data_IF_009757468774
#
_entry.id   IF_009757468774
#
_cell.length_a   1.000
_cell.length_b   1.000
_cell.length_c   1.000
_cell.angle_alpha   90.00
_cell.angle_beta   90.00
_cell.angle_gamma   90.00
#
_symmetry.space_group_name_H-M   'P 1'
#
loop_
_entity.id
_entity.type
_entity.pdbx_description
1 polymer ?
#
# COMPACT_ATOMS: atom_id res chain seq x y z
N UNK A 1 -16.11 -10.62 12.95
CA UNK A 1 -15.77 -9.51 13.24
C UNK A 1 -15.51 -8.44 11.97
N UNK A 2 -16.06 -8.06 10.98
CA UNK A 2 -16.13 -7.02 10.06
C UNK A 2 -15.82 -5.56 10.61
N UNK A 3 -14.35 -5.28 10.68
CA UNK A 3 -13.84 -4.13 10.92
C UNK A 3 -14.43 -3.08 9.94
N UNK A 4 -15.91 -2.11 10.24
CA UNK A 4 -16.41 -1.15 9.50
C UNK A 4 -15.36 -0.09 9.62
N UNK A 5 -14.88 0.25 8.37
CA UNK A 5 -14.34 1.16 8.02
C UNK A 5 -14.61 2.85 8.94
N UNK A 6 -13.62 3.31 9.32
CA UNK A 6 -13.78 4.97 9.90
C UNK A 6 -14.05 5.44 9.32
N UNK A 7 -15.42 5.99 9.56
CA UNK A 7 -16.20 7.06 8.22
C UNK A 7 -15.10 8.31 7.83
N UNK A 8 -14.45 8.79 8.22
CA UNK A 8 -13.35 9.84 8.33
C UNK A 8 -12.15 9.30 7.03
N UNK A 9 -11.57 8.24 7.13
CA UNK A 9 -10.37 8.24 6.80
C UNK A 9 -9.87 7.97 5.20
N UNK A 10 -11.15 7.64 4.76
CA UNK A 10 -11.38 7.82 3.43
C UNK A 10 -11.53 8.92 2.06
N UNK A 11 -11.70 10.04 2.82
CA UNK A 11 -11.50 11.39 2.12
C UNK A 11 -10.08 12.05 2.36
N UNK A 12 -9.24 11.41 3.06
CA UNK A 12 -7.64 11.97 3.06
C UNK A 12 -6.65 10.82 2.49
N UNK A 13 -6.99 9.85 1.79
CA UNK A 13 -6.33 8.68 1.19
C UNK A 13 -6.96 8.26 -0.25
N UNK A 14 -5.46 8.29 -1.03
CA UNK A 14 -5.84 8.33 -2.07
C UNK A 14 -6.84 6.56 -2.59
N UNK A 15 -7.46 6.97 -3.00
CA UNK A 15 -8.00 5.32 -3.57
C UNK A 15 -7.11 4.76 -5.03
N UNK A 16 -6.98 3.55 -5.16
CA UNK A 16 -6.29 2.79 -6.02
C UNK A 16 -7.85 2.02 -7.44
N UNK A 17 -7.14 1.86 -8.46
CA UNK A 17 -8.17 1.37 -9.28
C UNK A 17 -9.54 0.49 -8.58
N UNK A 18 -8.77 -0.06 -7.95
CA UNK A 18 -10.17 -1.06 -7.32
C UNK A 18 -10.72 -0.70 -6.46
N UNK A 19 -11.97 -0.42 -6.17
CA UNK A 19 -12.58 0.61 -5.07
C UNK A 19 -12.70 0.31 -3.58
N UNK A 20 -11.46 -1.53 -3.19
CA UNK A 20 -11.31 -1.75 -2.02
C UNK A 20 -9.76 -1.12 -1.68
N UNK A 21 -8.93 -1.10 -2.57
CA UNK A 21 -7.81 -0.56 -2.39
C UNK A 21 -7.61 0.90 -2.16
N UNK A 22 -6.91 0.97 -1.16
CA UNK A 22 -6.54 2.77 -0.28
C UNK A 22 -5.32 2.94 0.01
N UNK A 23 -4.28 3.81 -0.64
CA UNK A 23 -3.01 3.62 -0.33
C UNK A 23 -2.75 4.69 0.97
N UNK A 24 -2.09 3.63 1.92
CA UNK A 24 -1.50 4.04 3.37
C UNK A 24 -0.74 3.38 3.62
N UNK A 25 0.63 4.06 3.03
CA UNK A 25 2.09 3.56 3.28
C UNK A 25 2.42 3.81 4.78
N UNK A 26 1.89 4.43 5.52
CA UNK A 26 2.27 4.06 7.24
C UNK A 26 2.09 2.75 7.41
N UNK A 27 0.81 2.06 7.03
CA UNK A 27 0.06 0.80 7.63
C UNK A 27 1.06 -0.18 7.46
N UNK A 28 1.80 -0.68 6.40
CA UNK A 28 2.60 -1.25 6.34
C UNK A 28 3.82 -1.48 7.27
N UNK A 29 4.74 -0.35 7.87
CA UNK A 29 5.60 -0.09 9.14
C UNK A 29 4.38 -0.92 10.38
N UNK A 30 3.24 -0.32 10.75
CA UNK A 30 2.29 -0.30 11.69
C UNK A 30 2.07 -1.98 11.41
N UNK A 31 1.64 -2.80 10.64
CA UNK A 31 1.89 -4.17 9.93
C UNK A 31 2.89 -4.95 11.17
N UNK A 32 4.13 -4.24 10.31
CA UNK A 32 5.30 -4.83 10.51
C UNK A 32 5.43 -4.60 11.90
N UNK A 33 5.55 -3.65 12.93
CA UNK A 33 5.72 -3.46 14.62
C UNK A 33 4.75 -4.12 15.33
N UNK A 34 3.67 -4.45 14.49
CA UNK A 34 2.65 -5.28 15.25
C UNK A 34 3.18 -6.69 15.52
N UNK A 35 3.34 -6.78 14.14
CA UNK A 35 3.35 -8.67 14.15
C UNK A 35 4.93 -9.21 14.68
N UNK A 36 5.90 -8.25 14.96
CA UNK A 36 7.00 -8.07 15.40
C UNK A 36 6.96 -8.21 17.35
N UNK A 37 5.63 -7.12 17.75
CA UNK A 37 6.08 -7.24 19.03
C UNK A 37 4.24 -8.47 19.39
N UNK A 38 3.68 -8.61 18.89
CA UNK A 38 2.93 -9.96 18.58
C UNK A 38 3.39 -11.22 18.45
N UNK A 39 3.97 -11.97 17.97
CA UNK A 39 4.51 -12.57 17.59
C UNK A 39 5.87 -13.04 17.89
N UNK A 40 6.74 -12.43 18.72
CA UNK A 40 8.08 -12.56 19.43
C UNK A 40 9.32 -12.25 18.31
N UNK A 41 8.39 -11.70 17.52
CA UNK A 41 9.95 -10.76 16.34
C UNK A 41 10.59 -12.26 15.86
N UNK A 42 9.48 -12.84 14.96
CA UNK A 42 10.25 -13.84 14.10
C UNK A 42 10.98 -12.79 12.61
N UNK A 43 11.52 -14.08 11.97
CA UNK A 43 11.89 -13.67 10.42
C UNK A 43 10.80 -13.24 9.70
N UNK A 44 10.54 -11.87 9.07
CA UNK A 44 10.08 -11.64 7.96
C UNK A 44 9.92 -11.31 6.77
N UNK A 45 8.72 -12.03 6.28
CA UNK A 45 9.27 -12.10 4.66
C UNK A 45 7.91 -10.98 4.09
N UNK A 46 8.46 -9.80 3.81
CA UNK A 46 7.39 -9.19 2.92
C UNK A 46 7.06 -9.84 1.11
N UNK A 47 5.87 -11.09 1.01
CA UNK A 47 6.10 -11.82 0.44
C UNK A 47 5.08 -11.02 -1.07
N UNK A 48 4.66 -10.14 -0.71
CA UNK A 48 3.30 -9.35 -1.79
C UNK A 48 3.49 -8.02 -0.81
N UNK A 49 3.22 -6.91 -2.02
CA UNK A 49 2.94 -5.63 -1.72
C UNK A 49 2.33 -4.63 -2.86
N UNK A 50 1.53 -4.28 -3.44
CA UNK A 50 1.41 -3.78 -4.70
C UNK A 50 0.45 -2.78 -4.65
N UNK A 51 0.16 -2.32 -5.85
CA UNK A 51 -1.00 -1.37 -6.27
C UNK A 51 -1.61 -1.50 -7.91
N UNK A 52 -2.72 -1.84 -7.79
CA UNK A 52 -3.45 -1.62 -9.03
C UNK A 52 -3.29 -0.17 -10.38
N UNK A 53 -3.53 -0.23 -11.27
CA UNK A 53 -3.98 0.87 -12.35
C UNK A 53 -5.01 0.72 -12.99
N UNK A 54 -6.09 2.00 -13.38
CA UNK A 54 -7.24 1.69 -13.75
C UNK A 54 -6.95 1.31 -15.03
N UNK A 55 -7.43 -0.27 -15.96
CA UNK A 55 -7.87 -0.51 -17.30
C UNK A 55 -8.37 0.46 -18.02
N UNK A 56 -7.77 1.26 -18.56
CA UNK A 56 -7.85 2.18 -19.77
C UNK A 56 -7.18 1.46 -21.14
N UNK A 57 -8.23 1.41 -22.07
CA UNK A 57 -7.65 0.64 -23.07
C UNK A 57 -7.59 1.40 -24.26
N UNK A 58 -8.07 2.97 -23.87
CA UNK A 58 -7.90 3.97 -24.99
C UNK A 58 -6.56 4.73 -24.92
N UNK A 59 -5.85 4.78 -23.66
CA UNK A 59 -4.36 5.10 -23.89
C UNK A 59 -3.33 4.14 -24.81
N UNK A 60 -2.68 4.97 -25.10
CA UNK A 60 -1.02 4.63 -26.11
C UNK A 60 -0.22 3.95 -25.10
N UNK A 61 0.00 3.34 -25.58
CA UNK A 61 1.26 1.68 -24.89
C UNK A 61 2.55 3.02 -24.13
N UNK A 62 2.56 3.70 -24.48
CA UNK A 62 3.92 5.10 -23.77
C UNK A 62 3.18 5.85 -22.96
N UNK A 63 1.37 6.07 -22.65
CA UNK A 63 0.72 6.64 -21.54
C UNK A 63 0.52 5.85 -20.33
N UNK A 64 -0.03 4.46 -21.18
CA UNK A 64 0.22 3.23 -20.29
C UNK A 64 1.19 2.94 -19.15
N UNK A 65 2.49 3.04 -19.81
CA UNK A 65 3.87 2.49 -19.50
C UNK A 65 4.19 3.63 -18.01
N UNK A 66 3.61 4.67 -18.42
CA UNK A 66 3.99 5.87 -17.51
C UNK A 66 3.13 6.04 -16.13
N UNK A 67 3.48 4.76 -15.43
CA UNK A 67 2.72 4.63 -13.91
C UNK A 67 3.43 5.33 -12.70
N UNK A 68 3.53 6.57 -12.62
CA UNK A 68 3.33 7.00 -11.48
C UNK A 68 2.73 7.13 -10.26
N UNK A 69 1.78 6.62 -10.23
CA UNK A 69 1.21 6.29 -8.93
C UNK A 69 1.82 5.03 -8.22
N UNK A 70 2.12 3.73 -9.24
CA UNK A 70 2.82 2.65 -8.77
C UNK A 70 4.32 2.82 -8.35
N UNK A 71 4.88 4.01 -9.02
CA UNK A 71 5.81 4.77 -8.41
C UNK A 71 6.55 4.81 -7.33
N UNK A 72 5.09 5.97 -6.86
CA UNK A 72 4.99 6.21 -5.42
C UNK A 72 4.55 5.68 -4.95
N UNK A 73 3.32 4.63 -4.79
CA UNK A 73 3.42 3.40 -3.94
C UNK A 73 4.45 2.66 -3.40
N UNK A 74 5.32 2.43 -4.60
CA UNK A 74 6.79 1.53 -4.33
C UNK A 74 7.59 2.48 -2.99
N UNK A 75 7.74 3.83 -3.70
CA UNK A 75 8.66 4.43 -2.86
C UNK A 75 8.49 4.95 -1.46
N UNK A 76 7.05 5.10 -1.36
CA UNK A 76 6.49 5.05 0.15
C UNK A 76 6.86 4.18 0.92
N UNK A 77 6.07 3.14 0.33
CA UNK A 77 5.93 1.93 1.32
C UNK A 77 6.90 0.99 1.83
N UNK A 78 7.97 1.19 1.19
CA UNK A 78 9.58 0.68 0.76
C UNK A 78 10.29 1.81 2.18
N UNK A 79 10.10 3.22 1.54
CA UNK A 79 10.66 3.75 2.77
C UNK A 79 10.41 3.72 4.48
N UNK A 80 8.73 3.40 4.59
CA UNK A 80 7.74 3.14 5.55
C UNK A 80 8.27 1.19 6.44
N UNK A 81 8.79 0.17 5.24
CA UNK A 81 9.32 -0.89 6.06
C UNK A 81 11.13 -0.17 6.16
N UNK A 82 12.12 0.46 5.51
CA UNK A 82 12.56 0.25 6.21
C UNK A 82 12.79 1.33 7.88
N UNK A 83 11.52 2.64 7.15
CA UNK A 83 11.32 2.58 9.36
C UNK A 83 11.20 1.59 10.53
N UNK A 84 11.13 0.61 9.51
CA UNK A 84 10.20 -0.85 10.48
C UNK A 84 11.71 -1.18 10.94
N UNK A 85 12.47 -1.82 10.35
CA UNK A 85 13.62 -2.55 10.56
C UNK A 85 14.53 -1.44 11.17
N UNK A 86 14.67 -0.03 11.28
CA UNK A 86 15.47 0.75 11.77
C UNK A 86 14.47 1.09 13.79
#
# INVERSE_FOLDING_TARGET
MLMQPFPLMHRLMQQAASGWLYIYPPGIRQLLLYTKSKYNNPVIYITENGVDEHNNKTVSLKEALNDRTRVSYYKKHLLYVRQAIR
#
